data_IF_188512339581
#
_entry.id   IF_188512339581
#
_cell.length_a   1.000
_cell.length_b   1.000
_cell.length_c   1.000
_cell.angle_alpha   90.00
_cell.angle_beta   90.00
_cell.angle_gamma   90.00
#
_symmetry.space_group_name_H-M   'P 1'
#
loop_
_entity.id
_entity.type
_entity.pdbx_description
1 polymer ?
#
# COMPACT_ATOMS: atom_id res chain seq x y z
N UNK A 1 9.24 -9.58 10.81
CA UNK A 1 10.40 -9.43 9.99
C UNK A 1 10.65 -8.14 10.90
N UNK A 2 11.87 -7.73 11.13
CA UNK A 2 12.17 -6.90 12.17
C UNK A 2 14.01 -7.20 11.28
N UNK A 3 14.35 -7.92 11.09
CA UNK A 3 15.68 -8.88 10.91
C UNK A 3 16.21 -7.83 9.04
N UNK A 4 14.91 -7.98 8.26
CA UNK A 4 15.46 -7.44 7.19
C UNK A 4 15.98 -6.18 7.18
N UNK A 5 15.28 -5.11 7.73
CA UNK A 5 16.07 -3.80 7.91
C UNK A 5 17.44 -3.92 8.56
N UNK A 6 18.31 -4.51 8.84
CA UNK A 6 19.42 -4.31 9.37
C UNK A 6 20.40 -5.17 8.64
N UNK A 7 19.92 -5.84 7.62
CA UNK A 7 20.80 -6.15 6.78
C UNK A 7 20.59 -4.92 5.61
N UNK A 8 19.78 -3.87 5.31
CA UNK A 8 19.42 -3.26 4.03
C UNK A 8 20.15 -2.12 4.94
N UNK A 9 20.77 -2.12 6.19
CA UNK A 9 21.84 -0.78 6.37
C UNK A 9 23.23 -1.56 6.23
N UNK A 10 23.47 -2.59 5.55
CA UNK A 10 24.41 -2.88 4.98
C UNK A 10 24.24 -2.70 3.71
N UNK A 11 23.57 -3.08 2.85
CA UNK A 11 23.54 -2.04 1.57
C UNK A 11 23.10 -1.06 1.28
N UNK A 12 23.61 -0.08 1.88
CA UNK A 12 24.06 1.35 1.60
C UNK A 12 24.43 2.02 0.83
N UNK A 13 25.03 1.10 -0.64
CA UNK A 13 24.91 1.34 -1.72
C UNK A 13 23.93 2.54 -2.24
N UNK A 14 23.63 3.58 -3.08
CA UNK A 14 22.31 4.51 -3.46
C UNK A 14 21.62 3.80 -4.24
N UNK A 15 21.91 2.62 -5.19
CA UNK A 15 21.43 2.05 -6.41
C UNK A 15 21.67 0.27 -6.56
N UNK A 16 20.63 -0.26 -7.52
CA UNK A 16 20.87 -1.32 -7.34
C UNK A 16 21.82 -1.64 -9.20
N UNK A 17 23.35 -1.87 -9.46
CA UNK A 17 23.34 -2.03 -10.87
C UNK A 17 22.25 -2.16 -12.12
N UNK A 18 21.93 -1.11 -12.68
CA UNK A 18 20.96 -2.04 -14.09
C UNK A 18 21.17 -3.23 -14.42
N UNK A 19 22.42 -3.94 -14.68
CA UNK A 19 22.83 -5.45 -15.33
C UNK A 19 22.65 -6.50 -14.25
N UNK A 20 22.14 -5.76 -13.10
CA UNK A 20 21.32 -6.99 -12.25
C UNK A 20 20.03 -6.67 -11.91
N UNK A 21 19.49 -5.55 -12.15
CA UNK A 21 17.78 -4.97 -11.95
C UNK A 21 17.10 -6.27 -12.57
N UNK A 22 16.31 -7.06 -11.91
CA UNK A 22 15.19 -8.12 -12.71
C UNK A 22 14.41 -7.02 -13.09
N UNK A 23 13.67 -6.14 -12.45
CA UNK A 23 12.65 -5.47 -13.04
C UNK A 23 12.87 -3.96 -14.03
N UNK A 24 14.28 -3.87 -14.63
CA UNK A 24 14.62 -3.16 -15.45
C UNK A 24 14.08 -3.60 -16.62
N UNK A 25 13.42 -2.80 -17.56
CA UNK A 25 13.24 -2.86 -19.45
C UNK A 25 14.60 -3.23 -20.03
N UNK A 26 15.34 -2.96 -19.71
CA UNK A 26 16.93 -3.16 -20.36
C UNK A 26 17.58 -4.54 -20.38
N UNK A 27 17.24 -4.83 -18.96
CA UNK A 27 18.16 -5.80 -18.90
C UNK A 27 18.02 -7.18 -19.54
N UNK A 28 19.13 -7.32 -20.36
CA UNK A 28 19.24 -8.78 -21.11
C UNK A 28 20.26 -9.67 -19.42
N UNK A 29 19.10 -9.90 -18.15
CA UNK A 29 19.55 -10.84 -17.37
C UNK A 29 20.42 -12.14 -17.31
N UNK A 30 21.54 -12.68 -17.11
CA UNK A 30 22.42 -14.15 -17.34
C UNK A 30 20.75 -15.06 -16.62
N UNK A 31 20.36 -15.95 -17.20
CA UNK A 31 19.54 -16.92 -16.46
C UNK A 31 19.69 -17.71 -15.31
N UNK A 32 20.89 -17.93 -15.71
CA UNK A 32 21.56 -18.26 -14.51
C UNK A 32 21.19 -17.39 -12.94
N UNK A 33 21.73 -16.23 -12.68
CA UNK A 33 20.95 -15.26 -12.12
C UNK A 33 19.81 -15.42 -12.01
N UNK A 34 18.88 -15.47 -12.86
CA UNK A 34 17.17 -15.22 -12.25
C UNK A 34 16.81 -16.60 -11.80
N UNK A 35 17.19 -17.55 -12.28
CA UNK A 35 17.13 -19.10 -11.97
C UNK A 35 17.25 -18.73 -10.42
N UNK A 36 18.88 -18.35 -9.56
CA UNK A 36 19.39 -17.91 -8.49
C UNK A 36 18.40 -17.33 -6.94
N UNK A 37 17.56 -16.59 -8.21
CA UNK A 37 16.73 -15.72 -7.11
C UNK A 37 15.26 -16.40 -7.35
N UNK A 38 14.82 -16.65 -8.20
CA UNK A 38 13.99 -17.48 -8.06
C UNK A 38 13.62 -18.56 -7.05
N UNK A 39 14.97 -19.15 -6.94
CA UNK A 39 14.80 -20.76 -6.24
C UNK A 39 15.24 -20.29 -4.68
N UNK A 40 16.08 -19.24 -4.76
CA UNK A 40 16.05 -18.83 -3.80
C UNK A 40 14.88 -18.01 -2.86
N UNK A 41 13.82 -17.22 -3.31
CA UNK A 41 12.67 -16.85 -2.88
C UNK A 41 11.88 -18.36 -2.95
N UNK A 42 11.13 -19.18 -3.59
CA UNK A 42 11.06 -20.19 -3.31
C UNK A 42 10.80 -20.57 -1.83
N UNK A 43 12.58 -20.94 -1.93
CA UNK A 43 12.69 -21.21 -0.07
C UNK A 43 12.32 -20.49 0.90
N UNK A 44 12.50 -19.30 0.52
CA UNK A 44 12.27 -18.24 1.54
C UNK A 44 10.41 -18.20 1.62
N UNK A 45 9.41 -17.90 0.73
CA UNK A 45 8.47 -18.41 1.14
C UNK A 45 7.63 -19.66 1.36
N UNK A 46 8.33 -20.60 1.38
CA UNK A 46 8.05 -21.97 2.30
C UNK A 46 9.06 -21.66 3.37
N UNK A 47 9.67 -21.18 4.40
CA UNK A 47 10.15 -20.93 5.30
C UNK A 47 9.17 -19.97 5.87
N UNK A 48 9.20 -18.95 5.53
CA UNK A 48 7.98 -17.95 5.84
C UNK A 48 6.58 -18.18 6.16
N UNK A 49 6.16 -18.86 5.83
CA UNK A 49 4.32 -19.41 5.37
C UNK A 49 4.33 -20.72 6.14
N UNK A 50 5.28 -21.66 6.46
CA UNK A 50 5.35 -22.88 6.91
C UNK A 50 5.96 -23.32 8.20
N UNK A 51 5.63 -23.47 9.17
CA UNK A 51 6.10 -23.70 10.42
C UNK A 51 6.97 -24.88 10.64
N UNK A 52 6.26 -26.20 10.10
CA UNK A 52 7.19 -27.08 10.39
C UNK A 52 8.60 -27.23 9.22
N UNK A 53 8.89 -26.84 8.26
CA UNK A 53 9.49 -26.79 7.29
C UNK A 53 10.56 -26.05 8.08
N UNK A 54 10.00 -24.61 8.38
CA UNK A 54 11.33 -23.57 9.02
C UNK A 54 11.72 -24.47 10.70
N UNK A 55 10.81 -24.75 11.23
CA UNK A 55 11.63 -25.80 12.27
C UNK A 55 12.21 -26.96 11.82
N UNK A 56 12.00 -27.55 10.73
CA UNK A 56 12.64 -28.75 10.29
C UNK A 56 14.77 -27.88 9.83
N UNK A 57 14.45 -27.02 8.68
CA UNK A 57 15.68 -26.09 8.89
C UNK A 57 16.26 -25.75 9.50
N UNK A 58 15.87 -24.95 10.79
CA UNK A 58 16.22 -25.06 12.51
C UNK A 58 17.19 -26.28 12.83
N UNK A 59 15.92 -27.27 12.73
CA UNK A 59 16.91 -28.11 13.34
C UNK A 59 17.94 -28.69 12.28
N UNK A 60 18.42 -28.49 11.40
CA UNK A 60 19.26 -28.83 10.69
C UNK A 60 19.04 -29.87 9.69
N UNK A 61 17.64 -30.51 9.47
CA UNK A 61 17.19 -31.12 8.04
C UNK A 61 17.49 -30.61 6.78
N UNK A 62 18.34 -30.77 6.03
CA UNK A 62 18.00 -30.73 4.40
C UNK A 62 16.90 -31.85 3.89
N UNK A 63 15.84 -31.40 3.75
CA UNK A 63 14.61 -32.31 3.31
C UNK A 63 14.16 -32.21 2.01
N UNK A 64 13.52 -33.11 1.10
CA UNK A 64 13.13 -33.06 -0.02
C UNK A 64 13.16 -31.79 -0.75
N UNK A 65 12.64 -31.49 -0.86
CA UNK A 65 12.01 -29.98 -0.95
C UNK A 65 13.88 -29.08 -1.14
N UNK A 66 14.39 -28.89 -0.24
CA UNK A 66 15.71 -28.58 -0.57
C UNK A 66 16.47 -29.22 -1.65
N UNK A 67 16.59 -30.86 -1.52
CA UNK A 67 17.16 -31.38 -2.74
C UNK A 67 16.24 -30.85 -4.36
N UNK A 68 15.02 -30.63 -4.02
CA UNK A 68 14.60 -30.51 -5.47
C UNK A 68 14.78 -29.03 -6.18
N UNK A 69 15.33 -28.41 -4.96
CA UNK A 69 15.93 -26.65 -5.18
C UNK A 69 17.22 -26.80 -5.03
N UNK A 70 17.76 -27.89 -5.12
CA UNK A 70 19.47 -27.21 -4.94
C UNK A 70 20.20 -26.59 -4.30
N UNK A 71 19.71 -26.31 -3.33
CA UNK A 71 19.58 -24.95 -2.19
C UNK A 71 20.47 -25.75 -0.83
N UNK A 72 21.45 -25.08 -0.12
CA UNK A 72 21.98 -25.44 1.46
C UNK A 72 21.31 -24.53 1.52
N UNK A 73 20.48 -24.80 2.58
CA UNK A 73 19.94 -24.12 3.56
C UNK A 73 20.70 -23.20 4.58
N UNK A 74 21.82 -23.72 4.86
CA UNK A 74 22.90 -23.48 5.69
C UNK A 74 23.67 -22.15 5.13
N UNK A 75 23.67 -22.44 4.05
CA UNK A 75 24.71 -21.05 2.45
C UNK A 75 23.58 -19.73 2.71
N UNK A 76 22.18 -19.53 2.53
CA UNK A 76 20.97 -18.98 2.94
C UNK A 76 21.04 -18.16 4.26
N UNK A 77 21.57 -19.46 5.23
CA UNK A 77 21.27 -18.36 6.73
C UNK A 77 21.08 -17.44 6.96
N UNK A 78 21.97 -16.71 6.32
CA UNK A 78 21.88 -14.75 6.47
C UNK A 78 21.09 -14.00 6.35
N UNK A 79 19.89 -14.51 5.79
CA UNK A 79 18.76 -14.26 5.31
C UNK A 79 17.61 -14.00 6.08
N UNK A 80 17.73 -15.33 7.20
CA UNK A 80 16.76 -14.95 8.27
C UNK A 80 17.50 -14.76 9.56
N UNK A 81 18.73 -14.83 9.91
CA UNK A 81 19.86 -14.88 11.31
C UNK A 81 20.30 -13.65 11.03
N UNK A 82 19.48 -13.15 12.46
CA UNK A 82 19.89 -11.30 12.53
C UNK A 82 21.66 -11.30 12.60
N UNK A 83 22.04 -12.85 13.52
CA UNK A 83 23.63 -12.96 14.23
C UNK A 83 24.66 -13.11 12.80
N UNK A 84 24.20 -13.52 11.62
CA UNK A 84 25.30 -13.69 10.90
C UNK A 84 26.13 -12.91 10.48
N UNK A 85 27.61 -12.77 10.19
CA UNK A 85 28.43 -12.05 9.68
C UNK A 85 28.50 -11.76 8.09
N UNK A 86 28.44 -10.80 8.10
CA UNK A 86 28.75 -10.01 6.63
C UNK A 86 29.90 -10.79 5.35
N UNK A 87 30.81 -11.31 6.32
CA UNK A 87 32.32 -11.92 5.31
C UNK A 87 31.87 -13.66 5.24
N UNK A 88 30.37 -14.09 5.15
CA UNK A 88 29.87 -15.33 5.37
C UNK A 88 29.09 -15.08 3.98
N UNK A 89 28.54 -14.15 3.18
CA UNK A 89 27.96 -14.24 2.34
C UNK A 89 28.03 -15.18 1.00
N UNK A 90 26.99 -15.74 0.71
CA UNK A 90 27.13 -16.56 -0.41
C UNK A 90 26.40 -15.62 -1.67
N UNK A 91 27.36 -16.36 -2.98
CA UNK A 91 26.61 -15.50 -4.42
C UNK A 91 25.10 -15.13 -4.06
N UNK A 92 24.32 -16.78 -3.91
CA UNK A 92 23.04 -16.28 -3.66
C UNK A 92 22.35 -15.31 -2.80
N UNK A 93 22.63 -15.35 -1.87
CA UNK A 93 22.29 -14.20 -0.87
C UNK A 93 22.71 -13.06 -1.00
N UNK A 94 24.05 -12.54 -1.75
CA UNK A 94 24.20 -11.16 -2.43
C UNK A 94 22.83 -10.70 -3.31
N UNK A 95 22.97 -11.81 -4.40
CA UNK A 95 22.04 -11.65 -5.61
C UNK A 95 20.29 -11.36 -5.38
N UNK A 96 19.99 -12.24 -3.83
CA UNK A 96 18.49 -11.87 -3.11
C UNK A 96 18.58 -10.82 -2.39
N UNK A 97 19.70 -10.35 -1.65
CA UNK A 97 19.53 -9.04 -0.97
C UNK A 97 19.47 -7.87 -2.56
N UNK A 98 20.23 -7.39 -3.18
CA UNK A 98 20.04 -6.73 -4.13
C UNK A 98 18.69 -6.67 -5.09
N UNK A 99 17.61 -7.87 -5.04
CA UNK A 99 16.69 -8.69 -5.51
C UNK A 99 15.52 -7.76 -4.77
N UNK A 100 15.45 -7.89 -3.12
CA UNK A 100 14.70 -7.18 -2.37
C UNK A 100 15.07 -5.50 -2.23
N UNK A 101 16.64 -5.06 -2.40
CA UNK A 101 16.56 -3.34 -2.48
C UNK A 101 15.69 -3.45 -3.63
N UNK A 102 16.43 -3.91 -4.32
CA UNK A 102 15.36 -3.48 -5.83
C UNK A 102 13.93 -3.13 -6.00
N UNK A 103 13.41 -4.16 -4.99
CA UNK A 103 12.01 -4.45 -4.48
C UNK A 103 11.62 -2.90 -3.82
N UNK A 104 12.12 -2.62 -3.11
CA UNK A 104 11.88 -1.46 -2.09
C UNK A 104 12.18 -0.21 -2.85
N UNK A 105 13.00 0.16 -4.11
CA UNK A 105 13.53 1.29 -4.64
C UNK A 105 12.09 1.16 -5.94
N UNK A 106 11.22 0.08 -6.26
CA UNK A 106 10.91 0.48 -6.87
C UNK A 106 8.83 0.55 -6.52
N UNK A 107 8.70 0.51 -4.68
CA UNK A 107 7.73 0.52 -3.97
C UNK A 107 8.17 2.17 -4.11
N UNK A 108 9.21 2.98 -3.96
CA UNK A 108 9.59 4.19 -3.41
C UNK A 108 9.18 4.69 -4.51
N UNK A 109 9.79 4.29 -6.10
CA UNK A 109 9.47 4.88 -7.10
C UNK A 109 7.73 4.86 -7.35
N UNK A 110 7.19 4.17 -7.15
CA UNK A 110 5.70 3.91 -7.15
C UNK A 110 4.79 4.97 -6.61
N UNK A 111 5.68 5.10 -5.31
CA UNK A 111 5.06 6.07 -4.40
C UNK A 111 5.04 7.31 -4.79
N UNK A 112 6.06 7.85 -5.03
CA UNK A 112 6.82 9.52 -5.10
C UNK A 112 6.99 9.66 -6.68
N UNK A 113 6.08 9.06 -7.31
CA UNK A 113 6.62 9.03 -8.57
C UNK A 113 5.63 8.87 -9.44
N UNK A 114 5.06 7.23 -9.45
CA UNK A 114 4.05 6.87 -10.54
C UNK A 114 2.75 6.84 -10.22
N UNK A 115 2.45 7.29 -8.85
CA UNK A 115 1.23 7.09 -8.37
C UNK A 115 0.90 8.27 -8.44
N UNK A 116 1.52 9.75 -8.52
CA UNK A 116 1.97 11.08 -8.15
C UNK A 116 0.88 11.67 -9.05
N UNK A 117 -0.30 12.08 -8.78
CA UNK A 117 -1.14 12.97 -9.75
C UNK A 117 -0.32 13.67 -10.06
N UNK A 118 -0.45 14.44 -11.79
CA UNK A 118 -0.48 15.76 -12.44
C UNK A 118 -0.95 16.50 -11.92
N UNK A 119 -2.55 17.01 -11.49
CA UNK A 119 -3.25 17.76 -11.38
C UNK A 119 -2.68 18.11 -9.65
N UNK A 120 -2.41 19.55 -9.96
CA UNK A 120 -1.90 19.76 -8.72
C UNK A 120 -2.66 19.61 -7.34
N UNK A 121 -3.97 20.22 -7.53
CA UNK A 121 -5.03 19.98 -6.03
C UNK A 121 -4.88 18.30 -5.79
N UNK A 122 -5.04 17.67 -6.95
CA UNK A 122 -5.09 15.85 -6.56
C UNK A 122 -3.95 15.59 -6.00
N UNK A 123 -2.85 16.06 -6.62
CA UNK A 123 -1.27 16.30 -5.48
C UNK A 123 -1.02 16.98 -4.62
N UNK A 124 -1.44 18.22 -4.10
CA UNK A 124 -1.02 18.38 -2.91
C UNK A 124 -2.10 17.81 -1.86
N UNK A 125 -3.35 17.65 -2.11
CA UNK A 125 -4.61 17.01 -1.38
C UNK A 125 -4.10 15.29 -0.95
N UNK A 126 -3.23 14.64 -1.81
CA UNK A 126 -2.86 13.43 -1.57
C UNK A 126 -1.41 13.31 -0.65
N UNK A 127 -0.39 14.37 -0.76
CA UNK A 127 0.88 14.88 -0.22
C UNK A 127 0.28 15.07 0.86
N UNK A 128 -1.05 15.59 1.49
CA UNK A 128 -1.42 15.57 3.32
C UNK A 128 -1.74 14.39 3.76
N UNK A 129 -2.58 13.73 2.50
CA UNK A 129 -3.13 12.47 3.14
C UNK A 129 -2.28 11.47 3.44
N UNK A 130 -1.21 11.69 2.33
CA UNK A 130 0.24 11.03 2.74
C UNK A 130 1.36 11.33 4.20
N UNK A 131 1.02 12.36 4.25
CA UNK A 131 1.31 13.35 5.25
C UNK A 131 0.64 12.67 7.10
N UNK A 132 -0.60 12.83 6.98
CA UNK A 132 -1.92 12.93 7.92
C UNK A 132 -1.35 10.92 8.18
N UNK A 133 -1.43 10.22 7.19
CA UNK A 133 -0.80 8.51 7.47
C UNK A 133 0.05 8.83 8.35
N UNK A 134 1.51 9.19 7.73
CA UNK A 134 2.40 8.72 8.49
C UNK A 134 2.23 9.30 9.89
N UNK A 135 1.55 10.68 10.10
CA UNK A 135 1.47 11.04 11.62
C UNK A 135 0.65 9.64 12.87
N UNK A 136 -0.06 8.86 11.92
CA UNK A 136 -1.38 7.96 12.29
C UNK A 136 -0.76 6.81 12.63
N UNK A 137 0.58 6.17 11.36
CA UNK A 137 1.11 5.07 11.78
C UNK A 137 2.66 4.67 11.72
N UNK A 138 3.33 5.74 12.14
CA UNK A 138 4.43 6.37 12.13
C UNK A 138 5.57 6.11 10.82
N UNK A 139 6.57 6.21 10.65
CA UNK A 139 7.12 6.19 9.10
C UNK A 139 7.39 4.84 8.13
N UNK A 140 7.81 3.97 9.38
CA UNK A 140 7.95 2.79 8.62
C UNK A 140 6.74 2.36 8.22
N UNK A 141 5.49 2.20 9.00
CA UNK A 141 4.21 1.54 8.05
C UNK A 141 3.57 2.40 6.87
N UNK A 142 3.86 3.74 7.56
CA UNK A 142 3.36 4.91 6.13
C UNK A 142 4.34 4.37 4.79
N UNK A 143 5.50 4.28 4.98
CA UNK A 143 6.38 4.38 3.86
C UNK A 143 6.58 2.78 2.83
N UNK A 144 5.78 1.52 3.88
CA UNK A 144 5.20 0.60 2.94
C UNK A 144 4.07 0.87 2.00
N UNK A 145 2.97 2.41 2.36
CA UNK A 145 1.60 2.09 1.44
C UNK A 145 2.25 3.43 0.06
N UNK A 146 1.29 2.74 -1.33
CA UNK A 146 1.90 3.20 -2.22
C UNK A 146 1.00 4.52 -2.49
N UNK A 147 -0.39 4.74 -2.14
CA UNK A 147 -1.15 5.73 -2.01
C UNK A 147 -1.56 5.64 -3.38
N UNK A 148 -1.99 4.76 -4.20
CA UNK A 148 -2.58 4.85 -5.62
C UNK A 148 -3.83 5.59 -5.60
N UNK A 149 -3.58 6.06 -7.12
CA UNK A 149 -4.82 7.15 -7.20
C UNK A 149 -5.98 6.58 -7.42
N UNK A 150 -6.63 5.80 -7.62
CA UNK A 150 -7.53 5.05 -7.59
C UNK A 150 -7.27 3.43 -7.77
N UNK A 151 -8.78 3.00 -7.41
CA UNK A 151 -9.00 1.35 -7.56
C UNK A 151 -10.21 1.02 -8.31
N UNK A 152 -10.21 -0.23 -8.99
CA UNK A 152 -11.74 -0.21 -9.67
C UNK A 152 -11.88 -1.56 -9.70
N UNK A 153 -12.88 -1.97 -9.20
CA UNK A 153 -13.74 -2.99 -8.77
C UNK A 153 -14.69 -3.22 -10.20
N UNK A 154 -14.08 -4.72 -10.94
CA UNK A 154 -15.14 -4.98 -12.10
C UNK A 154 -16.40 -6.01 -11.52
N UNK A 155 -15.92 -6.13 -10.54
CA UNK A 155 -17.27 -7.47 -9.71
C UNK A 155 -18.07 -6.61 -8.35
N UNK A 156 -19.06 -6.58 -8.05
CA UNK A 156 -19.77 -6.65 -6.60
C UNK A 156 -19.43 -7.39 -5.69
N UNK A 157 -18.29 -7.51 -4.86
CA UNK A 157 -18.20 -8.96 -3.46
C UNK A 157 -17.06 -9.55 -4.46
N UNK A 158 -16.71 -11.08 -3.62
CA UNK A 158 -15.58 -11.53 -3.62
C UNK A 158 -16.16 -12.92 -3.16
N UNK A 159 -15.88 -14.32 -3.95
CA UNK A 159 -16.23 -15.30 -4.32
C UNK A 159 -15.39 -16.18 -3.28
N UNK A 160 -14.28 -15.66 -2.87
CA UNK A 160 -13.41 -16.33 -2.04
C UNK A 160 -13.77 -16.43 -0.46
N UNK A 161 -14.58 -15.47 -0.05
CA UNK A 161 -14.54 -15.36 1.50
C UNK A 161 -13.59 -15.42 2.73
N UNK A 162 -12.47 -14.76 2.22
CA UNK A 162 -11.58 -14.56 2.98
C UNK A 162 -11.60 -14.35 4.55
N UNK A 163 -10.63 -14.95 5.71
CA UNK A 163 -11.26 -14.97 7.17
C UNK A 163 -10.74 -13.40 7.46
N UNK A 164 -9.09 -12.78 6.53
CA UNK A 164 -8.32 -12.00 7.04
C UNK A 164 -8.62 -10.97 5.99
N UNK A 165 -9.49 -10.50 5.35
CA UNK A 165 -10.17 -9.76 4.26
C UNK A 165 -10.38 -8.05 5.40
N UNK A 166 -9.28 -7.24 5.31
CA UNK A 166 -9.06 -6.20 5.55
C UNK A 166 -10.53 -4.95 5.09
N UNK A 167 -10.91 -5.15 3.85
CA UNK A 167 -11.72 -4.46 3.04
C UNK A 167 -13.18 -5.25 3.38
N UNK A 168 -13.27 -6.35 4.11
CA UNK A 168 -14.57 -7.10 4.40
C UNK A 168 -15.21 -6.70 3.31
N UNK A 169 -14.31 -7.75 2.27
CA UNK A 169 -15.69 -7.77 0.57
C UNK A 169 -16.57 -9.14 0.79
N UNK A 170 -18.39 -8.30 0.31
CA UNK A 170 -19.33 -9.08 0.92
C UNK A 170 -18.85 -10.24 -0.43
N UNK A 171 -20.37 -10.96 -0.63
CA UNK A 171 -20.15 -11.68 -1.59
C UNK A 171 -20.38 -11.77 -2.43
N UNK A 172 -19.80 -12.58 -3.59
CA UNK A 172 -20.16 -11.47 -4.84
C UNK A 172 -21.46 -12.06 -5.41
N UNK A 173 -21.86 -11.06 -6.15
CA UNK A 173 -23.35 -10.79 -6.54
C UNK A 173 -23.41 -10.49 -7.83
N UNK A 174 -22.31 -9.70 -8.45
CA UNK A 174 -22.65 -9.03 -10.13
C UNK A 174 -20.98 -8.80 -10.74
N UNK A 175 -20.95 -9.02 -11.71
CA UNK A 175 -19.85 -9.51 -12.81
C UNK A 175 -20.04 -7.98 -13.59
N UNK A 176 -19.16 -7.26 -14.06
CA UNK A 176 -19.12 -6.32 -14.83
C UNK A 176 -18.61 -7.09 -16.27
N UNK A 177 -19.15 -7.54 -16.84
CA UNK A 177 -19.11 -8.36 -18.40
C UNK A 177 -18.29 -7.42 -19.35
N UNK A 178 -17.36 -8.31 -20.22
CA UNK A 178 -17.07 -7.12 -20.71
C UNK A 178 -17.45 -7.55 -22.20
N UNK A 179 -18.89 -7.07 -22.98
CA UNK A 179 -19.49 -6.71 -23.84
C UNK A 179 -19.11 -5.46 -24.49
N UNK A 180 -20.12 -5.18 -25.12
CA UNK A 180 -19.58 -4.17 -26.42
C UNK A 180 -20.19 -2.83 -25.89
N UNK A 181 -21.03 -2.49 -25.10
CA UNK A 181 -21.33 -1.11 -24.44
C UNK A 181 -20.73 -1.18 -23.36
N UNK A 182 -19.95 -1.97 -22.54
CA UNK A 182 -19.35 -2.11 -21.30
C UNK A 182 -17.78 -1.62 -21.66
N UNK A 183 -17.48 -2.37 -22.55
CA UNK A 183 -15.82 -1.90 -22.79
C UNK A 183 -15.95 -0.49 -23.94
N UNK A 184 -16.73 0.19 -23.94
CA UNK A 184 -17.00 1.44 -24.69
C UNK A 184 -16.58 2.36 -23.61
N UNK A 185 -17.64 2.22 -22.24
CA UNK A 185 -17.70 2.65 -21.30
C UNK A 185 -16.37 2.56 -20.47
N UNK A 186 -15.67 1.43 -20.07
CA UNK A 186 -14.60 1.44 -19.62
C UNK A 186 -13.56 1.97 -19.85
N UNK A 187 -13.21 2.22 -21.57
CA UNK A 187 -12.31 2.73 -22.16
C UNK A 187 -12.68 3.53 -21.57
N UNK A 188 -13.91 4.77 -22.00
CA UNK A 188 -14.31 6.07 -21.76
C UNK A 188 -13.79 6.66 -20.02
N UNK A 189 -13.93 5.64 -19.56
CA UNK A 189 -13.66 5.88 -18.21
C UNK A 189 -12.07 5.86 -18.02
N UNK A 190 -11.25 4.95 -18.37
CA UNK A 190 -9.80 4.59 -17.76
C UNK A 190 -9.41 6.50 -19.15
N UNK A 191 -10.03 6.62 -19.97
CA UNK A 191 -9.26 7.71 -20.64
C UNK A 191 -9.56 8.89 -19.57
N UNK A 192 -10.43 9.46 -19.60
CA UNK A 192 -10.95 10.21 -18.38
C UNK A 192 -10.16 10.02 -17.06
N UNK A 193 -10.06 8.76 -16.83
CA UNK A 193 -9.04 8.99 -15.17
C UNK A 193 -7.56 9.52 -15.69
N UNK A 194 -7.31 9.00 -16.73
CA UNK A 194 -5.63 9.69 -17.59
C UNK A 194 -5.85 10.95 -17.18
N UNK A 195 -6.74 11.77 -18.31
CA UNK A 195 -6.89 13.48 -18.61
C UNK A 195 -6.99 13.98 -17.03
N UNK A 196 -7.36 13.62 -16.31
CA UNK A 196 -7.68 14.17 -14.58
C UNK A 196 -6.80 13.95 -13.52
N UNK A 197 -5.60 12.63 -14.00
CA UNK A 197 -4.93 12.63 -12.98
C UNK A 197 -3.48 12.24 -13.63
N UNK A 198 -3.30 12.02 -14.98
CA UNK A 198 -2.01 11.97 -15.31
C UNK A 198 -1.26 10.80 -15.19
N UNK A 199 -0.38 11.01 -15.21
CA UNK A 199 0.33 9.57 -15.78
C UNK A 199 0.96 8.93 -14.24
N UNK A 200 -0.08 9.59 -13.43
CA UNK A 200 -0.27 8.95 -12.03
C UNK A 200 -1.28 8.00 -11.70
N UNK A 201 -2.31 7.67 -13.03
CA UNK A 201 -3.15 6.77 -13.35
C UNK A 201 -2.23 5.07 -13.22
N UNK A 202 -0.98 5.64 -14.15
CA UNK A 202 -0.19 3.90 -13.76
C UNK A 202 -0.45 3.30 -12.74
N UNK A 203 0.15 3.64 -11.33
CA UNK A 203 -0.27 3.23 -9.88
C UNK A 203 -1.51 2.80 -9.83
N UNK A 204 -2.55 3.01 -11.30
CA UNK A 204 -3.66 2.54 -10.58
C UNK A 204 -4.04 1.25 -10.75
N UNK A 205 -5.30 0.16 -10.39
CA UNK A 205 -5.56 -0.94 -10.49
C UNK A 205 -6.79 -1.37 -10.19
N UNK A 206 -7.39 -2.89 -11.07
CA UNK A 206 -8.61 -2.95 -10.93
C UNK A 206 -8.68 -4.14 -9.76
N UNK A 207 -8.76 -4.13 -8.89
CA UNK A 207 -9.63 -4.76 -7.13
C UNK A 207 -9.67 -4.29 -6.30
N UNK A 208 -10.42 -3.95 -5.56
CA UNK A 208 -10.04 -3.78 -4.03
C UNK A 208 -11.13 -4.55 -3.43
N UNK A 209 -11.98 -4.65 -2.98
CA UNK A 209 -13.22 -5.69 -1.85
C UNK A 209 -13.56 -6.73 -3.27
N UNK A 210 -12.82 -6.97 -4.09
CA UNK A 210 -13.26 -8.50 -5.29
C UNK A 210 -11.86 -9.00 -5.51
N UNK A 211 -11.69 -10.72 -5.74
CA UNK A 211 -10.71 -11.33 -6.05
C UNK A 211 -11.06 -11.14 -8.08
N UNK A 212 -9.69 -10.97 -8.53
CA UNK A 212 -9.89 -9.92 -9.88
C UNK A 212 -10.23 -11.42 -11.03
N UNK A 213 -9.81 -12.56 -10.50
CA UNK A 213 -10.47 -13.78 -11.28
C UNK A 213 -12.09 -14.30 -11.20
N UNK A 214 -12.78 -13.80 -10.30
CA UNK A 214 -14.25 -14.03 -10.37
C UNK A 214 -14.48 -13.13 -11.63
N UNK A 215 -13.71 -12.40 -12.14
CA UNK A 215 -14.37 -11.88 -13.51
C UNK A 215 -13.98 -12.64 -15.00
N UNK A 216 -15.15 -13.54 -15.49
CA UNK A 216 -13.94 -14.28 -16.72
C UNK A 216 -13.65 -13.53 -17.84
N UNK A 217 -13.79 -12.10 -17.50
CA UNK A 217 -13.30 -11.13 -19.21
C UNK A 217 -11.63 -10.45 -18.23
N UNK A 218 -11.57 -10.70 -17.21
CA UNK A 218 -9.99 -9.77 -16.53
C UNK A 218 -9.26 -9.30 -17.16
N UNK A 219 -8.57 -10.04 -18.23
CA UNK A 219 -7.40 -9.76 -18.87
C UNK A 219 -7.98 -9.47 -20.21
N UNK A 220 -8.98 -8.98 -20.79
CA UNK A 220 -9.79 -7.78 -21.73
C UNK A 220 -9.76 -6.50 -21.00
N UNK A 221 -9.79 -6.66 -19.57
CA UNK A 221 -10.14 -5.28 -19.08
C UNK A 221 -8.58 -4.69 -18.83
N UNK A 222 -7.57 -6.03 -18.29
CA UNK A 222 -6.11 -5.38 -18.58
C UNK A 222 -5.58 -5.05 -19.21
N UNK A 223 -5.73 -5.73 -20.21
CA UNK A 223 -5.39 -5.04 -22.17
C UNK A 223 -5.93 -3.86 -22.31
N UNK A 224 -7.12 -2.97 -22.22
CA UNK A 224 -7.40 -1.61 -22.33
C UNK A 224 -6.23 -0.80 -20.89
N UNK A 225 -6.29 -1.26 -19.79
CA UNK A 225 -5.84 -0.30 -18.75
C UNK A 225 -3.94 -0.42 -19.39
N UNK A 226 -3.38 -1.33 -19.70
CA UNK A 226 -2.25 -1.49 -20.37
C UNK A 226 -2.31 -0.61 -21.79
N UNK A 227 -3.50 -0.33 -22.61
CA UNK A 227 -3.55 0.42 -23.61
C UNK A 227 -3.57 1.77 -23.50
N UNK A 228 -3.96 2.15 -22.49
CA UNK A 228 -4.04 3.74 -21.86
C UNK A 228 -3.21 4.07 -21.42
N UNK A 229 -2.28 3.57 -20.25
CA UNK A 229 -1.64 3.57 -19.19
C UNK A 229 -0.22 3.09 -19.01
N UNK A 230 0.47 2.47 -20.14
CA UNK A 230 1.29 1.98 -20.98
C UNK A 230 1.76 0.79 -19.82
N UNK A 231 0.88 0.17 -18.97
CA UNK A 231 1.47 -1.14 -18.19
C UNK A 231 0.52 -1.65 -17.81
N UNK A 232 0.45 -3.01 -17.61
CA UNK A 232 -0.53 -3.62 -17.05
C UNK A 232 -0.72 -3.43 -15.17
N UNK A 233 -1.63 -3.14 -14.65
CA UNK A 233 -1.78 -3.11 -13.49
C UNK A 233 -1.39 -3.92 -12.60
N UNK A 234 -0.73 -4.25 -10.93
CA UNK A 234 -0.76 -4.85 -10.29
C UNK A 234 -1.99 -5.41 -10.05
N UNK A 235 -1.85 -7.46 -10.01
CA UNK A 235 -3.22 -7.70 -9.57
C UNK A 235 -2.45 -8.40 -8.11
N UNK A 236 -3.78 -8.70 -7.33
CA UNK A 236 -3.44 -9.50 -5.96
C UNK A 236 -4.69 -10.58 -6.46
N UNK A 237 -4.95 -11.70 -6.23
CA UNK A 237 -5.24 -12.85 -6.16
C UNK A 237 -5.61 -14.08 -5.10
N UNK A 238 -6.61 -14.63 -4.67
CA UNK A 238 -6.61 -15.44 -3.66
C UNK A 238 -7.10 -16.45 -3.99
N UNK A 239 -7.01 -17.04 -6.02
CA UNK A 239 -7.28 -18.12 -6.54
C UNK A 239 -6.12 -18.27 -7.51
N UNK A 240 -5.02 -18.28 -7.24
CA UNK A 240 -4.08 -19.12 -7.95
C UNK A 240 -3.95 -20.46 -8.30
N UNK A 241 -4.74 -21.11 -8.08
CA UNK A 241 -5.26 -22.47 -8.48
C UNK A 241 -6.72 -22.83 -9.73
N UNK A 242 -7.68 -22.04 -9.27
CA UNK A 242 -8.58 -22.22 -9.61
C UNK A 242 -8.71 -22.20 -11.38
N UNK A 243 -8.04 -21.74 -12.07
CA UNK A 243 -7.68 -22.54 -13.38
C UNK A 243 -6.22 -21.96 -13.74
N UNK A 244 -5.45 -23.17 -13.81
CA UNK A 244 -4.02 -22.91 -13.59
C UNK A 244 -3.15 -21.97 -14.91
N UNK A 245 -3.62 -22.39 -16.29
CA UNK A 245 -3.32 -22.20 -17.49
C UNK A 245 -4.00 -20.71 -17.94
N UNK A 246 -5.03 -20.75 -17.50
CA UNK A 246 -5.20 -18.69 -17.77
C UNK A 246 -4.37 -18.11 -16.33
N UNK A 247 -3.94 -18.53 -15.39
CA UNK A 247 -3.13 -18.00 -14.73
C UNK A 247 -1.92 -17.96 -15.15
N UNK A 248 -1.43 -19.03 -15.49
CA UNK A 248 -0.28 -18.97 -16.46
C UNK A 248 0.46 -17.87 -17.93
N UNK A 249 -1.17 -17.91 -18.67
CA UNK A 249 -1.17 -17.50 -19.66
C UNK A 249 -0.98 -15.70 -18.86
N UNK A 250 -1.85 -15.23 -17.91
CA UNK A 250 -1.78 -14.17 -17.30
C UNK A 250 -0.61 -13.67 -16.80
N UNK A 251 -0.16 -14.29 -15.87
CA UNK A 251 1.42 -14.24 -15.46
C UNK A 251 2.42 -14.03 -16.92
N UNK A 252 2.50 -14.55 -17.64
CA UNK A 252 2.97 -14.36 -18.91
C UNK A 252 2.97 -13.02 -19.58
N UNK A 253 1.88 -12.91 -19.71
CA UNK A 253 1.29 -11.51 -20.36
C UNK A 253 2.11 -10.29 -19.60
N UNK A 254 1.47 -10.43 -18.41
CA UNK A 254 2.30 -9.13 -17.26
C UNK A 254 3.87 -9.14 -17.03
N UNK A 255 4.75 -10.52 -17.27
CA UNK A 255 5.97 -10.45 -17.00
C UNK A 255 6.38 -9.63 -18.99
N UNK A 256 5.84 -9.02 -19.38
CA UNK A 256 6.27 -8.76 -20.49
C UNK A 256 7.67 -7.65 -19.99
N UNK A 257 7.86 -6.74 -20.79
CA UNK A 257 8.73 -5.29 -21.15
C UNK A 257 8.71 -4.93 -19.73
N UNK A 258 7.05 -4.77 -19.12
CA UNK A 258 6.84 -3.68 -18.16
C UNK A 258 6.78 -4.81 -16.60
N UNK A 259 7.72 -5.60 -16.62
CA UNK A 259 7.09 -6.88 -15.41
C UNK A 259 6.71 -6.23 -14.41
N UNK A 260 5.46 -6.72 -14.11
CA UNK A 260 4.65 -5.75 -13.35
C UNK A 260 4.88 -6.75 -12.00
N UNK A 261 4.81 -6.52 -10.76
CA UNK A 261 4.36 -7.22 -9.65
C UNK A 261 3.65 -7.59 -9.02
N UNK A 262 2.71 -9.22 -9.29
CA UNK A 262 2.06 -9.56 -8.70
C UNK A 262 2.08 -10.23 -7.38
N UNK A 263 0.94 -10.92 -7.11
CA UNK A 263 0.49 -11.74 -5.98
C UNK A 263 -0.63 -12.56 -5.52
N UNK A 264 -0.14 -13.53 -4.97
CA UNK A 264 -1.11 -14.80 -4.51
C UNK A 264 -1.34 -14.49 -2.98
N UNK A 265 -2.20 -14.04 -2.73
CA UNK A 265 -3.10 -14.41 -0.99
C UNK A 265 -2.78 -15.90 -1.19
N UNK A 266 -2.26 -16.60 -0.18
CA UNK A 266 -1.92 -17.83 0.15
C UNK A 266 -2.38 -18.61 1.38
N UNK A 267 -3.62 -19.06 0.90
CA UNK A 267 -4.41 -19.34 2.62
C UNK A 267 -4.24 -20.31 3.41
N UNK A 268 -3.36 -21.54 2.72
CA UNK A 268 -2.91 -22.98 4.11
C UNK A 268 -1.70 -23.10 3.24
N UNK A 269 -0.78 -24.00 4.15
CA UNK A 269 -0.22 -24.69 3.84
C UNK A 269 -0.05 -25.88 2.34
N UNK A 270 -1.29 -26.35 2.50
CA UNK A 270 -1.97 -27.09 1.07
C UNK A 270 -1.85 -26.14 0.07
N UNK A 271 -2.91 -25.30 -0.04
CA UNK A 271 -2.34 -23.60 -1.38
C UNK A 271 -1.29 -23.83 -1.47
N UNK A 272 -0.19 -23.31 -0.75
CA UNK A 272 1.31 -23.14 -1.45
C UNK A 272 2.06 -24.23 -1.62
N UNK A 273 2.00 -25.43 -0.98
CA UNK A 273 2.03 -26.88 -1.93
C UNK A 273 1.56 -27.08 -3.24
N UNK A 274 0.74 -26.86 -3.80
CA UNK A 274 -0.31 -26.98 -4.68
C UNK A 274 0.49 -25.49 -5.56
N UNK A 275 0.61 -24.49 -5.24
CA UNK A 275 1.57 -23.30 -6.02
C UNK A 275 2.43 -23.91 -6.63
N UNK A 276 3.58 -24.61 -5.41
CA UNK A 276 4.73 -25.34 -5.67
C UNK A 276 5.06 -26.00 -6.59
N UNK A 277 3.65 -26.78 -6.62
CA UNK A 277 3.88 -28.05 -7.73
C UNK A 277 3.24 -27.75 -8.87
N UNK A 278 2.23 -26.70 -9.23
CA UNK A 278 1.88 -26.21 -10.66
C UNK A 278 2.66 -24.63 -11.29
N UNK A 279 3.61 -24.04 -10.78
CA UNK A 279 4.09 -23.22 -11.28
C UNK A 279 5.79 -23.43 -10.66
N UNK A 280 6.35 -22.71 -11.68
CA UNK A 280 7.96 -23.30 -11.61
C UNK A 280 8.63 -22.37 -10.80
N UNK A 281 9.79 -22.06 -10.22
CA UNK A 281 10.14 -20.51 -9.33
C UNK A 281 10.41 -19.65 -10.30
N UNK A 282 10.93 -19.90 -11.28
CA UNK A 282 10.96 -18.58 -12.68
C UNK A 282 9.36 -18.30 -12.77
N UNK A 283 8.39 -19.00 -13.18
CA UNK A 283 6.83 -18.40 -12.87
C UNK A 283 6.47 -17.63 -11.60
N UNK A 284 7.23 -17.75 -10.51
CA UNK A 284 6.62 -17.07 -9.86
C UNK A 284 7.50 -16.04 -9.45
N UNK A 285 8.85 -15.69 -10.06
CA UNK A 285 9.53 -14.36 -10.13
C UNK A 285 9.04 -13.19 -9.91
N UNK A 286 8.32 -13.22 -10.60
CA UNK A 286 7.63 -11.75 -10.66
C UNK A 286 5.80 -11.48 -9.42
N UNK A 287 6.21 -12.88 -8.85
CA UNK A 287 4.74 -13.04 -8.13
C UNK A 287 4.92 -12.82 -6.25
N UNK A 288 4.64 -11.89 -5.85
CA UNK A 288 4.85 -12.01 -4.60
C UNK A 288 3.84 -13.17 -3.63
N UNK A 289 4.19 -14.52 -3.05
CA UNK A 289 3.51 -15.24 -2.24
C UNK A 289 3.41 -14.59 -1.18
N UNK A 290 2.00 -14.11 -0.95
CA UNK A 290 1.77 -13.01 0.72
C UNK A 290 1.13 -14.57 1.36
N UNK A 291 1.90 -14.96 2.23
CA UNK A 291 1.15 -15.74 3.51
C UNK A 291 0.12 -15.23 4.08
N UNK A 292 -1.49 -15.47 4.37
CA UNK A 292 -2.42 -15.85 4.94
C UNK A 292 -2.97 -16.77 5.94
N UNK A 293 -1.91 -17.82 6.14
CA UNK A 293 -2.66 -18.62 6.90
C UNK A 293 -1.59 -18.22 8.46
N UNK A 294 -2.25 -18.99 9.63
CA UNK A 294 -2.34 -18.68 11.09
C UNK A 294 -0.53 -18.99 11.33
N UNK A 295 0.23 -19.88 10.31
CA UNK A 295 1.58 -20.35 10.94
C UNK A 295 2.69 -19.37 9.81
N UNK A 296 2.36 -18.79 9.14
CA UNK A 296 2.90 -17.71 8.12
C UNK A 296 4.22 -16.29 9.24
N UNK A 297 5.08 -16.17 9.09
CA UNK A 297 5.34 -15.16 9.72
C UNK A 297 4.77 -13.62 8.98
N UNK A 298 4.17 -13.60 8.37
CA UNK A 298 3.70 -12.50 7.81
C UNK A 298 2.33 -11.75 8.67
N UNK A 299 2.62 -10.25 8.99
CA UNK A 299 1.72 -9.53 9.38
C UNK A 299 0.84 -8.92 8.72
N UNK A 300 -0.29 -9.44 9.30
CA UNK A 300 -1.66 -9.54 8.80
C UNK A 300 -2.27 -8.63 9.45
N UNK A 301 -3.34 -7.29 8.54
CA UNK A 301 -3.99 -6.32 9.33
C UNK A 301 -5.38 -6.58 10.23
N UNK A 302 -5.05 -5.56 11.03
CA UNK A 302 -6.55 -6.00 11.98
C UNK A 302 -7.74 -5.03 11.55
N UNK A 303 -8.04 -4.95 10.12
CA UNK A 303 -8.68 -4.25 9.60
C UNK A 303 -10.24 -5.62 9.40
N UNK A 304 -11.31 -4.80 9.17
CA UNK A 304 -12.72 -5.28 8.55
C UNK A 304 -13.18 -6.97 9.23
N UNK A 305 -12.99 -7.96 8.30
CA UNK A 305 -13.09 -9.27 8.94
C UNK A 305 -12.51 -9.92 9.70
N UNK A 306 -11.22 -9.39 9.52
CA UNK A 306 -9.72 -9.66 10.50
C UNK A 306 -9.89 -8.64 11.62
N UNK A 307 -10.26 -7.94 11.58
CA UNK A 307 -10.68 -6.83 12.94
C UNK A 307 -11.49 -7.57 14.10
N UNK A 308 -12.66 -8.25 13.24
CA UNK A 308 -13.59 -9.57 14.16
C UNK A 308 -13.07 -10.56 14.64
N UNK A 309 -12.11 -11.23 13.82
CA UNK A 309 -11.74 -12.86 14.15
C UNK A 309 -10.58 -12.25 15.15
N UNK A 310 -9.88 -11.20 14.95
CA UNK A 310 -8.60 -11.23 15.61
C UNK A 310 -8.69 -11.14 17.41
N UNK A 311 -9.77 -10.02 17.43
CA UNK A 311 -10.59 -9.85 18.92
C UNK A 311 -11.14 -10.93 19.30
N UNK A 312 -11.50 -11.76 18.37
CA UNK A 312 -12.40 -12.94 19.55
C UNK A 312 -10.84 -14.33 19.52
N UNK A 313 -9.76 -14.10 18.70
CA UNK A 313 -8.30 -15.08 18.98
C UNK A 313 -7.57 -14.92 20.26
N UNK A 314 -7.63 -13.80 20.79
CA UNK A 314 -6.10 -13.48 21.89
C UNK A 314 -6.58 -12.34 22.48
N UNK A 315 -6.52 -12.72 23.79
CA UNK A 315 -6.16 -11.35 24.91
C UNK A 315 -4.52 -11.07 25.46
N UNK A 316 -4.06 -11.85 24.96
CA UNK A 316 -2.69 -12.02 25.00
C UNK A 316 -1.16 -11.18 24.71
N UNK A 317 -1.49 -10.79 23.27
CA UNK A 317 -0.49 -9.74 23.36
C UNK A 317 -0.61 -8.92 22.57
N UNK A 318 -1.05 -7.71 23.15
CA UNK A 318 -1.72 -6.27 23.03
C UNK A 318 -0.65 -5.14 22.36
N UNK A 319 0.98 -5.49 23.04
CA UNK A 319 2.01 -5.18 22.56
C UNK A 319 2.88 -5.60 21.23
N UNK A 320 2.34 -5.27 20.22
CA UNK A 320 3.32 -4.82 19.39
C UNK A 320 2.83 -5.02 17.54
N UNK A 321 2.74 -4.21 17.26
CA UNK A 321 3.55 -3.80 15.67
C UNK A 321 2.17 -4.62 14.21
N UNK A 322 0.86 -4.92 14.78
CA UNK A 322 0.10 -4.85 13.27
C UNK A 322 0.01 -3.80 12.64
N UNK A 323 -0.10 -3.84 11.21
CA UNK A 323 -1.07 -2.97 10.38
C UNK A 323 -2.17 -2.64 10.76
N UNK A 324 -2.73 -1.44 11.00
CA UNK A 324 -3.91 -1.21 11.23
C UNK A 324 -5.02 -0.99 10.29
N UNK A 325 -4.58 -0.92 8.58
CA UNK A 325 -5.25 -1.33 7.77
C UNK A 325 -4.06 -1.59 6.72
N UNK A 326 -5.15 -2.33 5.60
CA UNK A 326 -4.66 -2.77 4.23
C UNK A 326 -4.97 -2.05 3.12
N UNK A 327 -5.55 -1.01 3.23
CA UNK A 327 -5.95 0.23 1.84
C UNK A 327 -4.41 0.90 1.89
N UNK A 328 -4.47 0.83 0.22
CA UNK A 328 -3.90 1.49 -0.43
C UNK A 328 -3.77 2.57 -1.11
N UNK A 329 -4.76 2.94 -1.28
CA UNK A 329 -5.79 3.99 -2.41
C UNK A 329 -5.72 5.51 -1.12
N UNK A 330 -4.93 6.60 -2.21
CA UNK A 330 -5.71 7.60 -1.77
C UNK A 330 -6.07 8.41 -2.79
N UNK A 331 -7.70 8.44 -3.40
CA UNK A 331 -8.10 8.89 -4.31
C UNK A 331 -9.06 8.21 -4.66
N UNK A 332 -9.68 7.68 -5.97
CA UNK A 332 -10.98 7.14 -5.87
C UNK A 332 -11.33 5.39 -5.88
N UNK A 333 -12.17 5.29 -5.27
CA UNK A 333 -12.27 3.33 -5.43
C UNK A 333 -13.62 3.89 -6.45
N UNK A 334 -13.73 2.92 -7.73
CA UNK A 334 -14.77 3.06 -8.45
C UNK A 334 -15.57 1.17 -8.53
N UNK A 335 -16.84 1.80 -8.46
CA UNK A 335 -17.46 -0.03 -8.59
C UNK A 335 -18.20 0.14 -9.90
N UNK A 336 -17.40 -0.50 -10.83
CA UNK A 336 -18.03 -0.82 -12.15
C UNK A 336 -19.90 -1.70 -12.14
N UNK A 337 -19.78 -2.30 -11.76
CA UNK A 337 -21.51 -3.19 -11.05
C UNK A 337 -22.08 -2.44 -10.57
N UNK A 338 -21.96 -1.63 -9.45
CA UNK A 338 -22.88 -1.00 -9.05
C UNK A 338 -23.22 0.72 -9.55
N UNK A 339 -22.04 1.44 -10.32
CA UNK A 339 -22.37 2.54 -11.15
C UNK A 339 -21.70 3.26 -9.83
N UNK A 340 -20.72 3.09 -8.55
CA UNK A 340 -20.36 4.37 -7.62
C UNK A 340 -18.75 4.31 -7.72
N UNK A 341 -18.72 5.87 -6.82
CA UNK A 341 -17.53 6.02 -7.15
C UNK A 341 -17.41 6.97 -5.38
N UNK A 342 -16.04 6.49 -4.71
CA UNK A 342 -15.86 7.05 -3.20
C UNK A 342 -14.74 7.68 -3.62
N UNK A 343 -14.66 8.83 -2.77
CA UNK A 343 -13.04 9.25 -2.50
C UNK A 343 -12.52 8.91 -1.59
N UNK A 344 -11.33 8.17 -0.85
CA UNK A 344 -11.05 7.53 -0.12
C UNK A 344 -9.41 8.27 0.43
N UNK A 345 -9.10 7.63 1.32
CA UNK A 345 -7.92 7.57 2.00
C UNK A 345 -7.75 7.04 2.87
N UNK A 346 -6.14 5.99 3.00
CA UNK A 346 -5.99 4.93 4.14
C UNK A 346 -6.10 5.62 5.48
N UNK A 347 -6.28 5.36 6.85
CA UNK A 347 -6.14 5.47 7.77
C UNK A 347 -6.01 4.20 8.84
N UNK A 348 -5.75 4.05 10.48
CA UNK A 348 -5.86 3.20 11.37
C UNK A 348 -7.30 2.83 11.23
N UNK A 349 -7.71 1.79 11.36
CA UNK A 349 -8.84 1.07 11.37
C UNK A 349 -9.35 1.30 12.96
N UNK A 350 -10.50 1.61 12.67
CA UNK A 350 -11.46 1.80 14.20
C UNK A 350 -12.86 1.52 14.25
N UNK A 351 -13.48 1.89 15.24
CA UNK A 351 -15.10 1.95 15.29
C UNK A 351 -15.61 3.04 13.93
N UNK A 352 -15.12 3.60 13.90
CA UNK A 352 -15.54 4.77 12.53
C UNK A 352 -15.10 4.30 11.73
N UNK A 353 -13.82 3.85 11.43
CA UNK A 353 -13.44 3.57 10.56
C UNK A 353 -13.34 1.71 10.19
N UNK A 354 -13.50 1.06 10.22
CA UNK A 354 -14.15 -0.50 9.97
C UNK A 354 -12.59 -0.81 9.08
N UNK A 355 -12.96 -0.25 7.98
CA UNK A 355 -12.27 -0.91 6.48
C UNK A 355 -10.74 -0.34 6.46
N UNK A 356 -10.64 0.57 7.76
CA UNK A 356 -9.09 1.23 7.52
C UNK A 356 -8.93 2.58 6.12
N UNK A 357 -10.00 2.71 5.96
CA UNK A 357 -9.34 4.11 4.80
C UNK A 357 -11.04 5.70 5.46
N UNK A 358 -11.11 6.62 5.27
CA UNK A 358 -11.75 7.68 5.01
C UNK A 358 -12.64 7.65 3.95
N UNK A 359 -13.55 7.77 4.08
CA UNK A 359 -14.92 8.36 2.98
C UNK A 359 -14.64 10.02 2.93
N UNK A 360 -14.39 10.92 1.82
CA UNK A 360 -14.91 12.24 2.14
C UNK A 360 -15.85 12.55 1.46
N UNK A 361 -16.31 11.53 0.34
CA UNK A 361 -17.23 11.50 -0.77
C UNK A 361 -17.68 10.07 -1.40
N UNK A 362 -18.97 10.12 -1.95
CA UNK A 362 -19.33 9.54 -2.40
C UNK A 362 -20.65 10.00 -3.84
N UNK A 363 -20.56 9.03 -5.01
CA UNK A 363 -21.13 9.63 -5.69
C UNK A 363 -21.41 8.30 -6.65
N UNK A 364 -22.95 8.66 -7.62
CA UNK A 364 -22.94 7.31 -8.29
C UNK A 364 -23.20 7.89 -9.86
N UNK A 365 -22.87 6.41 -10.82
CA UNK A 365 -23.00 7.22 -12.65
C UNK A 365 -23.53 5.91 -12.94
N UNK A 366 -24.66 6.15 -13.66
CA UNK A 366 -25.13 4.88 -14.76
C UNK A 366 -24.74 5.14 -16.00
N UNK A 367 -24.09 6.33 -16.80
CA UNK A 367 -23.10 6.59 -17.95
C UNK A 367 -22.44 7.55 -17.51
N UNK A 368 -21.39 7.31 -18.78
CA UNK A 368 -20.25 8.22 -18.79
C UNK A 368 -20.25 9.56 -18.47
N UNK A 369 -21.13 10.82 -19.09
CA UNK A 369 -21.48 11.72 -18.29
C UNK A 369 -21.90 11.93 -17.06
N UNK A 370 -22.13 10.92 -16.49
CA UNK A 370 -22.66 11.25 -15.25
C UNK A 370 -21.24 11.08 -14.23
N UNK A 371 -20.42 10.10 -14.98
CA UNK A 371 -19.20 9.30 -14.18
C UNK A 371 -18.05 10.86 -14.69
N UNK A 372 -18.22 11.51 -15.74
CA UNK A 372 -17.59 12.92 -15.44
C UNK A 372 -18.02 13.71 -14.68
N UNK A 373 -19.25 14.28 -14.55
CA UNK A 373 -20.07 15.06 -13.23
C UNK A 373 -19.27 14.60 -11.97
N UNK A 374 -19.46 13.43 -11.33
CA UNK A 374 -19.50 12.70 -10.20
C UNK A 374 -17.76 12.81 -9.87
N UNK A 375 -16.50 12.27 -10.67
CA UNK A 375 -15.59 12.74 -10.73
C UNK A 375 -14.57 14.30 -10.31
N UNK A 376 -15.72 15.07 -11.02
CA UNK A 376 -15.48 16.28 -10.89
C UNK A 376 -16.19 17.10 -9.76
N UNK A 377 -17.39 16.85 -8.88
CA UNK A 377 -17.47 16.79 -7.66
C UNK A 377 -16.75 16.01 -6.58
N UNK A 378 -16.51 15.27 -6.78
CA UNK A 378 -15.42 14.74 -5.51
C UNK A 378 -14.46 14.84 -5.72
N UNK A 379 -13.60 15.64 -6.82
CA UNK A 379 -12.40 16.59 -7.18
C UNK A 379 -12.73 17.84 -6.22
N UNK A 380 -13.92 18.43 -6.45
CA UNK A 380 -14.41 19.46 -5.92
C UNK A 380 -13.84 19.33 -4.02
N UNK A 381 -14.10 18.04 -3.32
CA UNK A 381 -14.14 17.67 -2.18
C UNK A 381 -12.52 17.48 -1.46
N UNK A 382 -11.61 17.54 -2.35
CA UNK A 382 -10.26 18.03 -1.95
C UNK A 382 -9.88 19.32 -1.49
N UNK A 383 -9.86 19.10 -0.24
CA UNK A 383 -9.76 20.49 0.42
C UNK A 383 -8.58 20.83 -0.10
N UNK A 384 -8.23 21.76 0.01
CA UNK A 384 -6.87 22.53 -0.74
C UNK A 384 -6.04 23.42 0.57
N UNK A 385 -7.18 23.78 1.32
CA UNK A 385 -6.13 25.24 2.05
C UNK A 385 -7.70 25.37 3.34
N UNK A 386 -7.34 25.83 4.12
CA UNK A 386 -8.51 26.30 5.29
C UNK A 386 -8.94 27.17 4.80
N UNK A 387 -10.02 27.67 5.23
CA UNK A 387 -11.54 28.97 5.28
C UNK A 387 -11.01 29.46 6.85
N UNK A 388 -11.91 30.42 7.33
CA UNK A 388 -12.30 31.45 8.44
C UNK A 388 -13.21 30.58 9.41
N UNK A 389 -13.80 29.76 8.93
CA UNK A 389 -14.76 29.23 9.38
C UNK A 389 -14.50 27.59 9.41
N UNK A 390 -13.54 27.01 8.65
CA UNK A 390 -13.63 26.20 8.80
C UNK A 390 -12.90 25.45 11.01
N UNK A 391 -13.53 24.45 11.22
CA UNK A 391 -13.48 23.32 12.24
C UNK A 391 -11.46 23.50 12.57
N UNK A 392 -11.09 23.53 13.25
CA UNK A 392 -9.34 23.19 13.65
C UNK A 392 -9.36 22.27 14.76
N UNK A 393 -8.95 21.24 14.69
CA UNK A 393 -8.28 20.39 16.32
C UNK A 393 -7.09 19.41 15.63
N UNK A 394 -6.61 19.23 17.10
CA UNK A 394 -5.06 18.63 16.46
C UNK A 394 -5.63 17.19 17.58
N UNK A 395 -5.06 16.22 17.08
CA UNK A 395 -5.46 15.16 17.76
C UNK A 395 -4.36 14.91 19.51
N UNK A 396 -5.76 14.53 20.43
CA UNK A 396 -4.89 15.17 22.07
C UNK A 396 -3.49 14.56 22.49
N UNK A 397 -2.57 13.26 21.61
CA UNK A 397 -1.45 13.18 21.63
C UNK A 397 -0.27 14.02 20.97
N UNK A 398 -1.17 14.67 20.37
CA UNK A 398 0.07 16.02 19.88
C UNK A 398 0.89 16.95 20.82
N UNK A 399 2.06 16.59 20.70
CA UNK A 399 2.88 17.96 21.87
C UNK A 399 3.91 18.37 20.77
N UNK A 400 4.39 19.83 21.03
CA UNK A 400 5.12 20.78 20.81
C UNK A 400 6.24 20.79 21.89
N UNK A 401 7.14 20.67 21.20
CA UNK A 401 8.45 21.61 22.24
C UNK A 401 10.00 21.98 21.26
N UNK A 402 10.50 22.48 21.80
CA UNK A 402 12.17 23.22 21.62
C UNK A 402 12.87 22.53 22.30
N UNK A 403 13.56 22.07 21.18
CA UNK A 403 15.48 22.06 22.00
C UNK A 403 16.26 22.43 21.01
N UNK A 404 17.34 22.74 21.45
CA UNK A 404 18.34 23.11 20.65
C UNK A 404 18.14 24.33 19.87
N UNK A 405 17.20 25.45 20.00
CA UNK A 405 16.57 26.45 19.07
C UNK A 405 15.86 25.89 18.22
N UNK A 406 15.41 24.54 17.64
CA UNK A 406 14.53 23.41 16.52
C UNK A 406 13.15 23.32 17.39
N UNK A 407 12.45 23.52 16.42
CA UNK A 407 11.22 23.63 17.36
C UNK A 407 10.59 21.91 16.79
N UNK A 408 10.12 21.16 17.27
CA UNK A 408 9.78 20.04 17.31
C UNK A 408 8.33 19.75 17.56
N UNK A 409 7.31 18.77 16.90
CA UNK A 409 6.08 18.54 16.95
C UNK A 409 6.59 16.69 17.19
N UNK A 410 6.25 16.38 18.22
CA UNK A 410 5.80 14.77 18.63
C UNK A 410 4.06 14.77 18.28
N UNK A 411 3.81 13.00 17.62
CA UNK A 411 2.60 12.61 17.74
C UNK A 411 2.90 11.67 17.99
N UNK A 412 2.25 10.32 18.99
CA UNK A 412 2.53 9.18 18.95
C UNK A 412 4.29 9.13 19.71
N UNK A 413 4.44 8.08 19.03
CA UNK A 413 6.11 7.75 18.87
C UNK A 413 6.93 8.62 17.49
N UNK A 414 6.13 9.33 16.47
CA UNK A 414 6.63 10.13 15.46
C UNK A 414 6.73 11.36 16.31
N UNK A 415 8.23 11.67 16.02
CA UNK A 415 8.51 13.32 16.13
C UNK A 415 9.61 13.98 14.90
N UNK A 416 9.12 14.89 14.44
CA UNK A 416 9.55 15.74 13.60
C UNK A 416 9.56 16.99 13.66
N UNK A 417 11.23 17.76 13.24
CA UNK A 417 11.56 18.90 13.24
C UNK A 417 10.77 20.30 12.50
N UNK A 418 10.44 20.95 13.18
CA UNK A 418 9.31 21.96 12.04
C UNK A 418 10.31 23.15 11.62
N UNK A 419 10.38 23.68 10.25
CA UNK A 419 11.07 24.38 9.89
C UNK A 419 10.19 26.28 9.35
N UNK A 420 11.13 27.08 10.03
CA UNK A 420 10.00 28.37 9.28
C UNK A 420 9.10 28.82 9.90
N UNK A 421 9.12 28.51 11.47
CA UNK A 421 8.37 28.85 12.45
C UNK A 421 9.17 30.29 13.24
N UNK A 422 9.16 31.44 13.06
CA UNK A 422 9.71 32.37 13.81
C UNK A 422 9.80 32.68 15.29
N UNK A 423 8.17 32.47 15.80
CA UNK A 423 8.07 32.57 17.43
C UNK A 423 7.20 31.25 17.74
N UNK A 424 8.53 30.33 18.54
CA UNK A 424 8.26 29.33 18.90
C UNK A 424 7.00 28.83 20.22
N UNK A 425 7.38 30.13 20.92
CA UNK A 425 6.50 29.95 21.70
C UNK A 425 4.94 30.11 21.54
N UNK A 426 4.66 31.11 20.91
CA UNK A 426 3.44 31.45 19.99
C UNK A 426 3.00 30.24 19.48
N UNK A 427 3.80 29.26 18.65
CA UNK A 427 3.36 27.93 17.77
C UNK A 427 2.88 26.55 19.08
N UNK A 428 3.81 26.70 20.23
CA UNK A 428 3.71 26.28 21.44
C UNK A 428 2.03 26.41 21.60
N UNK A 429 1.74 27.90 22.03
CA UNK A 429 0.76 28.39 23.02
C UNK A 429 -0.33 27.46 21.61
N UNK A 430 -0.64 27.54 20.68
CA UNK A 430 -1.20 27.54 19.78
C UNK A 430 -1.61 25.79 19.44
N UNK A 431 -0.85 25.12 19.12
CA UNK A 431 -0.60 23.63 19.35
C UNK A 431 -1.97 23.00 20.57
N UNK A 432 -0.96 23.96 22.30
CA UNK A 432 -1.63 23.66 23.16
C UNK A 432 -3.40 23.68 22.97
N UNK A 433 -3.76 25.34 22.85
CA UNK A 433 -5.14 25.50 22.62
C UNK A 433 -5.81 24.71 21.48
N UNK A 434 -5.82 24.19 20.51
CA UNK A 434 -5.78 23.23 19.23
C UNK A 434 -5.98 22.05 19.75
N UNK A 435 -5.17 21.21 20.74
CA UNK A 435 -5.20 20.10 21.44
C UNK A 435 -6.00 19.54 22.64
N UNK A 436 -6.69 20.80 23.05
CA UNK A 436 -7.74 20.86 24.31
C UNK A 436 -8.76 20.99 23.54
N UNK A 437 -8.93 21.85 22.70
CA UNK A 437 -10.58 22.48 22.11
C UNK A 437 -10.70 22.36 20.21
N UNK A 438 -12.11 22.08 20.37
CA UNK A 438 -11.77 21.91 18.40
C UNK A 438 -12.32 24.18 18.68
N UNK A 439 -11.89 24.56 17.55
CA UNK A 439 -12.22 26.08 17.56
C UNK A 439 -12.70 26.16 15.65
N UNK A 440 -13.14 27.24 15.56
CA UNK A 440 -12.82 27.57 13.67
C UNK A 440 -11.27 28.43 13.42
N UNK A 441 -10.84 28.36 12.51
CA UNK A 441 -9.73 29.20 12.25
C UNK A 441 -9.96 30.73 12.60
N UNK A 442 -11.15 31.24 12.72
CA UNK A 442 -11.34 32.59 12.79
C UNK A 442 -11.35 32.55 14.09
N UNK A 443 -11.34 31.79 15.46
CA UNK A 443 -12.09 31.78 16.54
C UNK A 443 -9.87 31.85 17.35
N UNK A 444 -9.60 30.92 16.15
CA UNK A 444 -7.78 31.00 17.02
C UNK A 444 -7.18 32.38 16.61
N UNK A 445 -7.31 32.74 15.47
CA UNK A 445 -6.80 33.73 14.96
C UNK A 445 -7.27 35.08 16.39
N UNK A 446 -8.38 35.14 16.70
CA UNK A 446 -8.77 36.16 17.69
C UNK A 446 -7.87 36.04 19.44
N UNK A 447 -8.08 34.39 19.61
CA UNK A 447 -7.43 33.67 21.01
C UNK A 447 -5.72 34.31 20.93
N UNK A 448 -4.96 34.38 19.40
CA UNK A 448 -3.97 34.27 19.35
C UNK A 448 -3.28 36.01 19.18
N UNK A 449 -4.18 36.47 18.83
CA UNK A 449 -4.08 38.11 18.19
C UNK A 449 -2.80 39.17 19.26
N UNK A 450 -3.04 38.56 20.45
CA UNK A 450 -1.77 39.87 21.19
C UNK A 450 -0.52 39.20 21.25
N UNK A 451 -0.60 38.11 21.31
CA UNK A 451 0.63 36.67 20.40
C UNK A 451 1.59 36.85 19.66
N UNK A 452 0.29 37.14 18.38
CA UNK A 452 0.81 36.85 16.53
C UNK A 452 0.10 37.72 16.09
N UNK A 453 0.47 38.18 15.10
CA UNK A 453 0.20 38.96 14.15
C UNK A 453 -1.02 37.71 13.46
N UNK A 454 -2.11 38.20 12.69
CA UNK A 454 -3.59 37.31 12.08
C UNK A 454 -2.92 36.24 11.26
N UNK A 455 -1.81 37.12 10.16
CA UNK A 455 -1.03 36.65 9.10
C UNK A 455 -0.18 35.16 9.32
N UNK A 456 1.14 35.84 10.75
CA UNK A 456 1.74 34.57 11.32
C UNK A 456 0.65 33.30 12.15
N UNK A 457 -0.38 33.77 12.55
CA UNK A 457 -1.11 32.25 13.32
C UNK A 457 -1.91 32.11 11.93
N UNK A 458 -2.05 32.16 11.09
CA UNK A 458 -2.59 31.81 9.69
C UNK A 458 -2.02 31.03 8.92
N UNK A 459 -0.92 31.60 9.05
CA UNK A 459 0.49 30.41 8.15
C UNK A 459 0.77 29.40 9.00
N UNK A 460 0.80 29.08 10.58
CA UNK A 460 1.15 28.05 11.49
C UNK A 460 0.11 26.95 10.86
N UNK A 461 -1.14 27.71 11.02
CA UNK A 461 -2.29 26.56 10.68
C UNK A 461 -2.38 26.24 9.63
N UNK A 462 -2.16 26.56 8.69
CA UNK A 462 -1.74 26.20 7.45
C UNK A 462 -0.27 25.61 7.15
N UNK A 463 0.51 25.40 8.26
CA UNK A 463 1.63 24.54 7.98
C UNK A 463 1.29 23.47 8.76
N UNK A 464 0.31 23.33 9.74
CA UNK A 464 0.16 22.24 10.74
C UNK A 464 -1.05 21.67 9.46
N UNK A 465 -2.07 22.03 8.74
CA UNK A 465 -2.58 21.80 7.66
C UNK A 465 -1.98 20.68 6.58
N UNK A 466 -1.04 21.53 6.41
CA UNK A 466 -0.15 20.90 5.21
C UNK A 466 0.62 19.73 5.96
N UNK A 467 1.17 19.99 6.74
CA UNK A 467 1.77 18.55 7.20
C UNK A 467 0.98 17.67 7.70
N UNK A 468 -0.35 17.74 7.53
CA UNK A 468 -1.69 16.79 7.87
C UNK A 468 -1.72 16.07 8.96
N UNK A 469 -1.13 17.57 10.15
CA UNK A 469 -1.65 17.00 11.59
C UNK A 469 -2.69 17.34 12.08
N UNK A 470 -3.45 18.38 11.43
CA UNK A 470 -4.70 19.04 11.77
C UNK A 470 -5.81 17.41 11.63
N UNK A 471 -6.47 17.19 12.31
CA UNK A 471 -7.32 15.91 11.75
C UNK A 471 -8.22 16.29 10.83
N UNK A 472 -8.37 16.09 9.50
CA UNK A 472 -9.63 16.28 8.67
C UNK A 472 -10.98 15.59 8.59
N UNK A 473 -11.02 14.48 9.34
CA UNK A 473 -11.89 13.86 9.90
C UNK A 473 -13.28 14.86 10.30
N UNK A 474 -13.09 15.95 10.41
CA UNK A 474 -13.48 17.50 10.78
C UNK A 474 -13.96 17.73 9.59
N UNK A 475 -13.56 17.35 8.23
CA UNK A 475 -14.59 18.25 7.02
C UNK A 475 -14.92 16.78 5.82
N UNK A 476 -15.40 15.65 6.68
CA UNK A 476 -16.49 14.44 6.11
C UNK A 476 -17.53 14.91 6.23
#
# INVERSE_FOLDING_TARGET
MTTINELKACANAASVPPELCVYSESSELNPEYLRSIATTKRFLEAYSSDSDFREGILAGHKNQFCQELNIDPQALRPLWDINSKEGDLTEDVRRYILFLREKELIKERLRNQECTPDNPAFKQWRQRQMNRFMWQVGRAQSAAVVHAPFAIELNQGCSVGCWFCGVDAPKLTKIFEYNASNAVLWRQILHHLHQRIGEGSKGGFCYWATDPFDNPDYEKFMSDFKNEFGRYPQTTTAQPLNNIERIKAFLKASSGKEKTINRFSVLSKNIMKKVFENYSPEDLLHVELIAQNSEGLSIKATAGRARIKMSSMEKEHQDDVGSSTIACVSGFLINMPAGSIKLISPCPASDQWPLGYRIYGEETFDQFDDFVKAIDRLMGKMKLDLKVDDPIQLKPSTSPYVEKDDLFITHNKLTCKLGGIKNPEAFIRLVELLRDSSMTVSEALIKLKNDLSMAETFNIIDVLFRSGIIDDAQFI
#
